data_IF_151655469346
#
_entry.id   IF_151655469346
#
_cell.length_a   1.000
_cell.length_b   1.000
_cell.length_c   1.000
_cell.angle_alpha   90.00
_cell.angle_beta   90.00
_cell.angle_gamma   90.00
#
_symmetry.space_group_name_H-M   'P 1'
#
loop_
_entity.id
_entity.type
_entity.pdbx_description
1 polymer ?
#
# COMPACT_ATOMS: atom_id res chain seq x y z
N UNK A 1 12.08 -0.48 -4.92
CA UNK A 1 11.24 -1.96 -4.46
C UNK A 1 12.03 -2.86 -5.61
N UNK A 2 11.75 -4.03 -5.06
CA UNK A 2 12.13 -5.29 -5.54
C UNK A 2 10.41 -6.10 -6.29
N UNK A 3 10.68 -6.39 -7.43
CA UNK A 3 9.28 -7.38 -7.67
C UNK A 3 9.08 -8.71 -7.03
N UNK A 4 7.83 -8.93 -6.81
CA UNK A 4 7.56 -9.99 -5.79
C UNK A 4 7.70 -10.10 -4.44
N UNK A 5 8.08 -8.73 -3.81
CA UNK A 5 8.35 -9.05 -2.71
C UNK A 5 7.39 -9.21 -1.54
N UNK A 6 7.63 -9.81 -0.46
CA UNK A 6 6.43 -9.67 0.75
C UNK A 6 7.66 -9.07 1.71
N UNK A 7 6.38 -8.67 2.86
CA UNK A 7 7.15 -8.35 4.37
C UNK A 7 8.56 -8.91 5.00
N UNK A 8 8.32 -10.47 4.49
CA UNK A 8 9.75 -10.70 5.04
C UNK A 8 10.71 -10.91 4.23
N UNK A 9 10.68 -10.45 3.31
CA UNK A 9 11.67 -10.27 2.33
C UNK A 9 12.28 -8.55 2.46
N UNK A 10 11.10 -7.86 3.32
CA UNK A 10 11.84 -6.79 3.48
C UNK A 10 12.71 -6.48 4.17
N UNK A 11 12.39 -7.58 5.40
CA UNK A 11 12.46 -7.94 6.80
C UNK A 11 14.06 -8.27 7.11
N UNK A 12 14.62 -9.03 5.53
CA UNK A 12 15.80 -9.87 5.54
C UNK A 12 16.81 -8.57 5.24
N UNK A 13 16.15 -7.26 4.30
CA UNK A 13 17.24 -6.39 3.38
C UNK A 13 16.72 -4.76 4.14
N UNK A 14 16.16 -4.63 5.15
CA UNK A 14 15.34 -3.57 5.98
C UNK A 14 17.20 -2.89 6.20
N UNK A 15 17.82 -3.40 6.93
CA UNK A 15 19.48 -2.79 7.49
C UNK A 15 19.72 -1.99 6.16
N UNK A 16 19.78 -2.60 5.14
CA UNK A 16 20.89 -2.11 3.87
C UNK A 16 19.88 -0.97 3.46
N UNK A 17 18.56 -1.56 3.13
CA UNK A 17 17.93 -0.54 1.97
C UNK A 17 17.08 0.56 2.78
N UNK A 18 16.73 0.59 4.46
CA UNK A 18 16.06 1.30 4.82
C UNK A 18 17.17 2.50 5.67
N UNK A 19 17.74 1.57 7.09
CA UNK A 19 18.40 1.97 8.16
C UNK A 19 19.42 2.76 7.63
N UNK A 20 20.07 1.84 7.09
CA UNK A 20 22.18 2.72 6.62
C UNK A 20 21.51 4.07 5.55
N UNK A 21 20.35 4.42 4.96
CA UNK A 21 20.36 5.57 4.39
C UNK A 21 20.14 6.44 5.53
N UNK A 22 19.45 6.37 5.94
CA UNK A 22 19.12 7.52 7.65
C UNK A 22 18.04 8.47 6.82
N UNK A 23 16.83 7.86 6.36
CA UNK A 23 15.92 8.17 5.76
C UNK A 23 14.86 9.47 6.81
N UNK A 24 14.93 10.78 6.31
CA UNK A 24 14.10 11.73 7.57
C UNK A 24 12.45 11.21 6.98
N UNK A 25 11.88 10.72 5.98
CA UNK A 25 10.62 10.37 5.61
C UNK A 25 10.28 8.85 5.19
N UNK A 26 9.58 8.12 5.58
CA UNK A 26 9.43 6.63 4.82
C UNK A 26 8.68 6.17 4.40
N UNK A 27 8.00 5.75 3.19
CA UNK A 27 6.52 5.26 2.98
C UNK A 27 6.60 3.56 2.42
N UNK A 28 6.01 3.08 3.43
CA UNK A 28 5.90 1.78 2.91
C UNK A 28 4.47 1.61 2.35
N UNK A 29 4.49 0.29 1.55
CA UNK A 29 3.81 0.18 0.86
C UNK A 29 3.58 -1.56 0.38
N UNK A 30 3.45 -2.71 0.86
CA UNK A 30 3.48 -3.76 0.98
C UNK A 30 2.16 -4.76 1.62
N UNK A 31 2.14 -6.05 1.00
CA UNK A 31 1.28 -7.04 1.24
C UNK A 31 0.86 -7.91 0.42
N UNK A 32 0.68 -7.20 -1.25
CA UNK A 32 0.22 -7.50 -2.50
C UNK A 32 0.58 -9.27 -2.89
N UNK A 33 1.88 -9.33 -2.74
CA UNK A 33 2.38 -10.66 -2.86
C UNK A 33 2.48 -11.55 -1.61
N UNK A 34 2.11 -10.92 -0.36
CA UNK A 34 2.05 -11.59 0.79
C UNK A 34 0.34 -12.77 0.59
N UNK A 35 -0.63 -11.75 0.39
CA UNK A 35 -1.93 -12.36 -0.37
C UNK A 35 -1.81 -13.26 -1.68
N UNK A 36 -1.69 -12.43 -2.58
CA UNK A 36 -1.11 -13.18 -3.78
C UNK A 36 -0.88 -14.63 -3.71
N UNK A 37 0.93 -14.44 -3.46
CA UNK A 37 1.37 -16.10 -3.20
C UNK A 37 0.39 -16.83 -2.53
N UNK A 38 -0.55 -16.60 -1.72
CA UNK A 38 -0.87 -17.89 -0.88
C UNK A 38 -2.47 -18.43 -2.36
N UNK A 39 -2.70 -17.72 -3.22
CA UNK A 39 -3.86 -18.22 -4.39
C UNK A 39 -2.85 -18.46 -5.63
N UNK A 40 -1.82 -18.35 -5.91
CA UNK A 40 -1.57 -18.72 -7.46
C UNK A 40 -0.28 -19.51 -7.06
N UNK A 41 0.24 -19.69 -5.82
CA UNK A 41 1.43 -20.80 -5.24
C UNK A 41 0.96 -20.81 -4.09
N UNK A 42 0.40 -21.77 -3.79
CA UNK A 42 -0.40 -22.12 -2.56
C UNK A 42 0.81 -23.52 -1.84
N UNK A 43 2.01 -24.08 -2.63
CA UNK A 43 2.34 -24.76 -1.70
C UNK A 43 3.82 -24.02 -1.97
N UNK A 44 4.15 -22.81 -1.48
CA UNK A 44 5.07 -22.25 -1.21
C UNK A 44 5.83 -22.37 0.00
N UNK A 45 6.47 -22.94 0.09
CA UNK A 45 7.37 -23.42 1.51
C UNK A 45 7.06 -22.32 3.25
N UNK A 46 7.10 -20.90 2.65
CA UNK A 46 6.99 -20.10 3.27
C UNK A 46 5.75 -19.13 3.08
N UNK A 47 4.45 -19.36 3.52
CA UNK A 47 3.67 -18.16 3.26
C UNK A 47 3.75 -17.35 4.54
N UNK A 48 3.07 -16.13 4.29
CA UNK A 48 3.15 -15.34 5.08
C UNK A 48 1.57 -14.77 5.55
N UNK A 49 1.73 -15.45 7.08
CA UNK A 49 0.21 -15.52 7.49
C UNK A 49 -0.08 -13.58 8.61
N UNK A 50 -1.34 -13.50 8.62
CA UNK A 50 -1.90 -12.36 9.33
C UNK A 50 -0.85 -11.66 10.61
N UNK A 51 -0.61 -12.98 11.22
CA UNK A 51 0.08 -12.42 12.56
C UNK A 51 1.38 -12.34 12.29
N UNK A 52 2.13 -13.11 11.39
CA UNK A 52 3.56 -12.89 10.75
C UNK A 52 3.35 -11.16 9.97
N UNK A 53 2.45 -11.10 9.61
CA UNK A 53 2.42 -9.44 8.57
C UNK A 53 2.59 -8.37 9.86
N UNK A 54 2.18 -8.96 11.07
CA UNK A 54 1.38 -7.72 12.16
C UNK A 54 2.53 -7.44 12.69
N UNK A 55 3.77 -8.74 12.68
CA UNK A 55 4.40 -8.83 13.95
C UNK A 55 5.91 -8.06 12.74
N UNK A 56 6.07 -8.79 11.63
CA UNK A 56 7.00 -8.19 11.12
C UNK A 56 7.16 -6.65 10.79
N UNK A 57 6.10 -6.41 10.14
CA UNK A 57 5.38 -4.83 9.79
C UNK A 57 5.63 -4.43 11.40
N UNK A 58 5.01 -4.23 12.52
CA UNK A 58 5.23 -3.58 13.48
C UNK A 58 6.44 -3.50 13.71
N UNK A 59 7.45 -4.85 14.09
CA UNK A 59 8.73 -4.47 14.40
C UNK A 59 10.00 -3.24 13.71
N UNK A 60 9.85 -3.56 11.79
CA UNK A 60 10.21 -2.67 11.17
C UNK A 60 9.73 -1.07 11.12
N UNK A 61 8.35 -1.02 11.87
CA UNK A 61 8.45 0.40 11.64
C UNK A 61 8.78 0.97 13.20
N UNK A 62 8.80 0.08 14.45
CA UNK A 62 9.80 0.25 15.43
C UNK A 62 11.12 0.87 15.84
N UNK A 63 11.70 -0.40 14.61
CA UNK A 63 13.52 0.26 14.19
C UNK A 63 13.58 1.41 13.93
N UNK A 64 12.77 1.80 12.91
CA UNK A 64 12.84 3.23 12.02
C UNK A 64 12.43 4.29 12.72
N UNK A 65 10.81 4.18 13.34
CA UNK A 65 10.34 5.14 13.63
C UNK A 65 10.94 6.52 14.33
N UNK A 66 11.88 6.04 15.11
CA UNK A 66 12.65 7.19 16.49
C UNK A 66 13.54 8.34 15.08
N UNK A 67 14.36 7.58 14.53
CA UNK A 67 14.87 8.23 13.22
C UNK A 67 14.37 9.01 12.58
N UNK A 68 13.10 8.78 12.18
CA UNK A 68 12.03 9.47 11.07
C UNK A 68 11.76 10.28 11.38
N UNK A 69 11.12 11.84 10.52
CA UNK A 69 10.02 13.11 10.65
C UNK A 69 8.92 12.62 10.27
N UNK A 70 8.63 11.72 9.47
CA UNK A 70 7.20 11.22 9.22
C UNK A 70 7.13 9.74 8.64
N UNK A 71 6.31 8.86 8.77
CA UNK A 71 5.84 7.60 8.36
C UNK A 71 4.74 8.12 7.77
N UNK A 72 4.63 7.33 6.45
CA UNK A 72 3.16 7.25 5.62
C UNK A 72 3.02 5.54 5.50
N UNK A 73 1.79 5.13 5.44
CA UNK A 73 1.52 3.57 5.51
C UNK A 73 0.45 3.71 4.32
N UNK A 74 0.49 3.11 3.25
CA UNK A 74 -0.27 2.89 2.38
C UNK A 74 -0.69 0.95 2.27
N UNK A 75 -1.86 1.37 2.73
CA UNK A 75 -2.62 0.27 2.88
C UNK A 75 -2.24 -1.10 1.16
N UNK A 76 -2.11 -2.37 0.91
CA UNK A 76 -2.32 -2.95 -0.09
C UNK A 76 -3.56 -2.95 -0.80
N UNK A 77 -3.40 -3.33 -1.70
CA UNK A 77 -4.77 -3.37 -2.53
C UNK A 77 -4.85 -4.73 -3.40
N UNK A 78 -6.46 -4.72 -3.85
CA UNK A 78 -7.03 -6.04 -5.11
C UNK A 78 -7.77 -5.09 -5.57
N UNK A 79 -7.75 -5.09 -7.13
CA UNK A 79 -8.18 -4.39 -8.16
C UNK A 79 -9.50 -5.41 -8.63
N UNK A 80 -10.22 -5.53 -7.49
CA UNK A 80 -11.48 -6.83 -7.23
C UNK A 80 -12.67 -5.74 -6.42
N UNK A 81 -13.90 -5.92 -7.62
CA UNK A 81 -15.21 -5.55 -6.87
C UNK A 81 -15.96 -6.14 -5.70
N UNK A 82 -15.58 -7.36 -6.07
CA UNK A 82 -16.26 -8.30 -5.68
C UNK A 82 -15.64 -8.67 -3.90
N UNK A 83 -16.32 -8.31 -2.83
CA UNK A 83 -15.97 -8.33 -1.34
C UNK A 83 -16.08 -9.57 -1.61
N UNK A 84 -16.78 -10.35 -1.23
CA UNK A 84 -17.27 -11.55 -1.40
C UNK A 84 -15.66 -12.80 -1.88
N UNK A 85 -15.11 -12.47 -3.01
CA UNK A 85 -13.57 -13.05 -3.50
C UNK A 85 -12.79 -13.35 -2.17
N UNK A 86 -12.37 -14.75 -2.19
CA UNK A 86 -11.26 -15.13 -1.28
C UNK A 86 -10.18 -14.31 -1.38
N UNK A 87 -9.45 -13.94 -2.06
CA UNK A 87 -8.04 -13.15 -2.12
C UNK A 87 -8.44 -11.68 -1.88
N UNK A 88 -9.71 -11.09 -2.17
CA UNK A 88 -10.22 -9.81 -1.61
C UNK A 88 -10.40 -9.83 -0.08
N UNK A 89 -11.12 -11.04 0.29
CA UNK A 89 -11.05 -10.58 2.07
C UNK A 89 -9.70 -10.92 2.67
N UNK A 90 -9.30 -11.53 2.08
CA UNK A 90 -7.71 -11.69 2.46
C UNK A 90 -6.98 -10.28 2.48
N UNK A 91 -6.93 -9.69 1.46
CA UNK A 91 -6.37 -8.11 1.04
C UNK A 91 -6.91 -7.28 2.14
N UNK A 92 -8.25 -7.36 2.04
CA UNK A 92 -8.59 -6.24 3.29
C UNK A 92 -8.53 -6.30 4.66
N UNK A 93 -8.31 -7.87 4.66
CA UNK A 93 -7.68 -8.01 6.65
C UNK A 93 -6.40 -7.73 6.54
N UNK A 94 -5.18 -7.84 5.15
CA UNK A 94 -4.40 -7.19 5.39
C UNK A 94 -3.90 -5.62 5.76
N UNK A 95 -4.77 -5.22 5.44
CA UNK A 95 -5.26 -3.74 5.17
C UNK A 95 -5.47 -3.13 6.35
N UNK A 96 -6.73 -3.97 7.10
CA UNK A 96 -6.81 -3.75 8.17
C UNK A 96 -5.40 -3.54 9.21
N UNK A 97 -4.55 -4.65 9.09
CA UNK A 97 -3.64 -4.95 9.99
C UNK A 97 -2.57 -3.59 9.70
N UNK A 98 -2.29 -3.12 8.56
CA UNK A 98 -1.76 -1.92 7.83
C UNK A 98 -2.23 -0.73 8.58
N UNK A 99 -3.51 -0.23 8.63
CA UNK A 99 -4.41 0.82 9.24
C UNK A 99 -4.04 0.97 11.06
N UNK A 100 -4.10 -0.10 11.55
CA UNK A 100 -4.09 -0.47 12.56
C UNK A 100 -2.68 -0.05 13.65
N UNK A 101 -1.63 -0.43 12.50
CA UNK A 101 -0.06 0.14 12.74
C UNK A 101 -0.24 1.25 12.42
N UNK A 102 -0.49 1.86 11.64
CA UNK A 102 -0.53 3.63 11.46
C UNK A 102 -1.14 4.28 12.71
N UNK A 103 -2.57 3.92 12.71
CA UNK A 103 -3.10 4.22 14.18
C UNK A 103 -2.18 4.10 15.52
N UNK A 104 -1.30 3.15 15.83
CA UNK A 104 -0.79 2.79 17.23
C UNK A 104 0.28 3.20 17.08
N UNK A 105 1.09 3.82 16.03
CA UNK A 105 2.51 4.43 15.67
C UNK A 105 2.58 5.59 15.22
N UNK A 106 1.45 6.71 15.31
CA UNK A 106 1.05 7.92 14.89
C UNK A 106 1.16 8.07 13.69
N UNK A 107 1.39 7.19 12.23
CA UNK A 107 1.82 7.30 10.90
C UNK A 107 0.72 7.84 10.28
N UNK A 108 0.89 8.53 9.06
CA UNK A 108 0.00 9.03 7.99
C UNK A 108 -0.59 7.48 7.00
N UNK A 109 -2.21 7.30 7.51
CA UNK A 109 -2.28 6.24 6.50
C UNK A 109 -2.92 6.65 5.13
N UNK A 110 -2.80 6.27 3.90
CA UNK A 110 -3.03 5.81 3.06
C UNK A 110 -4.03 4.75 2.51
N UNK A 111 -5.29 5.18 2.07
CA UNK A 111 -6.11 3.66 1.84
C UNK A 111 -6.55 3.41 0.52
N UNK A 112 -5.31 2.92 -0.34
CA UNK A 112 -5.07 2.64 -1.59
C UNK A 112 -6.30 1.36 -1.95
N UNK A 113 -6.83 0.67 -1.44
CA UNK A 113 -7.72 -0.02 -1.74
C UNK A 113 -9.39 1.00 -1.37
N UNK A 114 -9.22 1.60 -0.62
CA UNK A 114 -10.64 2.39 -0.32
C UNK A 114 -10.51 3.27 -2.00
N UNK A 115 -9.26 3.93 -2.63
CA UNK A 115 -9.56 4.59 -3.85
C UNK A 115 -9.87 4.00 -4.92
N UNK A 116 -9.15 2.90 -5.12
CA UNK A 116 -9.56 1.80 -6.45
C UNK A 116 -11.04 0.78 -6.02
N UNK A 117 -11.82 1.20 -5.00
CA UNK A 117 -13.05 0.27 -4.80
C UNK A 117 -14.21 1.91 -5.11
N UNK A 118 -13.56 3.19 -4.35
CA UNK A 118 -14.08 4.17 -5.35
C UNK A 118 -14.26 4.50 -6.77
N UNK A 119 -13.28 3.58 -7.63
CA UNK A 119 -13.05 3.70 -9.16
C UNK A 119 -13.37 2.61 -9.41
N UNK A 120 -13.66 1.11 -8.85
CA UNK A 120 -14.68 0.21 -9.70
C UNK A 120 -15.93 0.44 -9.34
N UNK A 121 -16.30 1.47 -8.57
CA UNK A 121 -17.85 1.70 -8.65
C UNK A 121 -18.53 1.93 -9.44
N UNK A 122 -17.68 2.29 -10.60
CA UNK A 122 -18.07 3.23 -11.62
C UNK A 122 -18.08 2.44 -12.94
N UNK A 123 -16.35 1.85 -12.38
CA UNK A 123 -15.59 1.18 -14.06
C UNK A 123 -14.95 -0.20 -13.97
N UNK A 124 -14.50 -0.84 -15.21
CA UNK A 124 -14.16 -2.24 -15.13
C UNK A 124 -13.11 -1.95 -14.29
N UNK A 125 -12.20 -3.49 -13.86
CA UNK A 125 -11.06 -3.80 -13.39
C UNK A 125 -9.91 -3.76 -14.55
N UNK A 126 -10.42 -4.21 -15.74
CA UNK A 126 -9.78 -4.01 -16.77
C UNK A 126 -9.41 -3.12 -17.57
N UNK A 127 -9.72 -2.19 -17.32
CA UNK A 127 -9.37 -0.75 -17.32
C UNK A 127 -8.04 -0.20 -16.25
N UNK A 128 -8.27 -0.58 -15.72
CA UNK A 128 -7.07 -0.70 -14.71
C UNK A 128 -6.06 -1.68 -14.85
N UNK A 129 -5.91 -2.81 -14.72
CA UNK A 129 -4.87 -3.98 -15.26
C UNK A 129 -6.04 -5.29 -15.64
N UNK A 130 -5.01 -6.20 -16.46
CA UNK A 130 -5.32 -7.46 -16.39
C UNK A 130 -5.01 -8.32 -15.39
N UNK A 131 -4.83 -8.69 -14.58
CA UNK A 131 -4.57 -9.88 -13.85
C UNK A 131 -5.17 -9.09 -12.07
N UNK A 132 -5.47 -7.89 -12.00
CA UNK A 132 -6.15 -7.31 -10.88
C UNK A 132 -5.46 -6.96 -9.78
N UNK A 133 -3.57 -7.70 -9.59
CA UNK A 133 -2.30 -6.95 -9.12
C UNK A 133 -1.81 -5.79 -9.90
N UNK A 134 -1.31 -5.98 -10.85
CA UNK A 134 -0.45 -4.77 -11.64
C UNK A 134 -1.06 -3.78 -12.19
N UNK A 135 -1.10 -2.66 -11.71
CA UNK A 135 -1.94 -1.57 -12.51
C UNK A 135 -1.34 -0.68 -13.38
N UNK A 136 -1.75 -0.28 -14.61
CA UNK A 136 -1.38 0.21 -15.58
C UNK A 136 -1.26 1.91 -15.30
N UNK A 137 -0.87 2.78 -16.00
CA UNK A 137 -1.09 4.28 -15.46
C UNK A 137 -1.69 4.84 -15.17
N UNK A 138 -3.32 4.53 -15.11
CA UNK A 138 -4.90 4.56 -14.32
C UNK A 138 -4.18 4.49 -13.35
N UNK A 139 -4.05 3.06 -12.67
CA UNK A 139 -4.22 2.49 -11.71
C UNK A 139 -2.90 3.25 -10.53
N UNK A 140 -1.58 3.47 -10.98
CA UNK A 140 -0.66 4.28 -10.49
C UNK A 140 -0.88 5.81 -9.75
N UNK A 141 -1.89 6.70 -10.57
CA UNK A 141 -2.19 7.75 -10.73
C UNK A 141 -3.27 7.49 -9.08
N UNK A 142 -4.02 6.81 -9.24
CA UNK A 142 -4.93 6.43 -8.01
C UNK A 142 -4.14 6.61 -7.32
N UNK A 143 -2.77 5.55 -6.69
CA UNK A 143 -1.95 5.55 -5.78
C UNK A 143 -1.40 6.54 -5.37
N UNK A 144 -1.01 7.38 -6.48
CA UNK A 144 -0.30 9.01 -6.68
C UNK A 144 -1.25 9.74 -5.50
N UNK A 145 -2.31 9.56 -6.03
CA UNK A 145 -3.67 10.70 -5.72
C UNK A 145 -3.65 10.02 -3.75
N UNK A 146 -3.99 9.13 -3.88
CA UNK A 146 -4.18 8.55 -2.43
C UNK A 146 -2.85 8.68 -1.81
N UNK A 147 -1.62 8.59 -2.15
CA UNK A 147 -0.81 8.97 -1.05
C UNK A 147 -0.42 10.59 -1.23
N UNK A 148 -0.46 11.90 -1.90
CA UNK A 148 -0.77 13.25 -1.72
C UNK A 148 -1.88 13.55 -0.75
N UNK A 149 -3.44 12.73 -1.16
CA UNK A 149 -4.30 13.38 -0.14
C UNK A 149 -3.96 12.93 1.34
N UNK A 150 -3.09 11.91 1.54
CA UNK A 150 -2.70 11.47 2.87
C UNK A 150 -2.08 12.49 3.63
N UNK A 151 -0.96 12.90 2.75
CA UNK A 151 0.14 13.78 3.21
C UNK A 151 -0.40 15.06 3.54
N UNK A 152 -1.71 15.71 3.18
CA UNK A 152 -2.40 16.77 2.92
C UNK A 152 -1.70 17.59 1.80
N UNK A 153 -1.59 17.18 0.86
CA UNK A 153 -1.19 18.23 -0.51
C UNK A 153 -2.27 18.48 -0.93
N UNK A 154 -2.69 19.97 -1.06
CA UNK A 154 -2.76 20.90 -1.60
C UNK A 154 -3.18 20.76 -3.22
N UNK A 155 -4.06 20.42 -3.71
CA UNK A 155 -4.31 20.50 -5.67
C UNK A 155 -4.90 22.13 -5.50
N UNK A 156 -3.50 22.83 -6.20
CA UNK A 156 -4.15 24.01 -6.37
C UNK A 156 -5.47 23.79 -7.29
N UNK A 157 -6.34 24.50 -7.38
CA UNK A 157 -7.63 24.61 -8.25
C UNK A 157 -6.36 25.39 -9.13
N UNK A 158 -7.18 25.54 -10.34
CA UNK A 158 -6.30 26.18 -11.72
C UNK A 158 -6.91 27.30 -11.54
N UNK A 159 -5.91 28.32 -11.23
CA UNK A 159 -6.52 29.88 -11.03
C UNK A 159 -7.56 30.22 -12.57
N UNK A 160 -8.71 30.25 -12.28
CA UNK A 160 -9.83 30.76 -13.87
C UNK A 160 -8.55 31.12 -14.57
N UNK A 161 -8.83 31.52 -15.65
CA UNK A 161 -7.70 31.78 -16.87
C UNK A 161 -8.78 33.24 -17.16
N UNK A 162 -8.64 34.22 -16.10
CA UNK A 162 -9.57 35.42 -16.20
C UNK A 162 -8.93 36.45 -17.21
N UNK A 163 -9.17 36.43 -18.15
CA UNK A 163 -9.50 37.44 -19.37
C UNK A 163 -8.09 38.06 -19.17
N UNK A 164 -7.07 38.00 -20.22
CA UNK A 164 -6.98 39.38 -20.66
C UNK A 164 -6.86 39.53 -22.11
N UNK A 165 -8.04 40.08 -22.19
CA UNK A 165 -8.56 41.30 -23.08
C UNK A 165 -7.46 42.34 -22.87
#
# INVERSE_FOLDING_TARGET
GISGNRVIDLRDRWEDDVLALKPDWLTIMIGINDVWRQFDNPMLAEQVGLDEVRTIYGELIKRTLPSLKGLVLLSPYFIEPNREDPMRKQMDAYGGIVKNLADAHGAVFGDAQKAFDRYLSHNSSQTLCGDRVHPNRKGHTIIATTFLDAIGFEWQSGDSVSDRT
#
